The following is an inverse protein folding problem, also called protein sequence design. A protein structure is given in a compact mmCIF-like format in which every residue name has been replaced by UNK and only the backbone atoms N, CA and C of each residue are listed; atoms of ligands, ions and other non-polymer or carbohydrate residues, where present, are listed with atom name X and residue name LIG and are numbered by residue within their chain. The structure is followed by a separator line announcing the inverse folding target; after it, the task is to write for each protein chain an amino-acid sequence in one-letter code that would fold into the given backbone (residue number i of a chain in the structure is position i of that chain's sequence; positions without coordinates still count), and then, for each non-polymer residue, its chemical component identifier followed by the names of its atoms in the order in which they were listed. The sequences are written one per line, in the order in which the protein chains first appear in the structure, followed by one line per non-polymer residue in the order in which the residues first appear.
data_IF_125681746038
#
_entry.id   IF_125681746038
#
_cell.length_a   1.000
_cell.length_b   1.000
_cell.length_c   1.000
_cell.angle_alpha   90.00
_cell.angle_beta   90.00
_cell.angle_gamma   90.00
#
_symmetry.space_group_name_H-M   'P 1'
#
loop_
_entity.id
_entity.type
_entity.pdbx_description
1 polymer ?
#
# COMPACT_ATOMS: atom_id res chain seq x y z
N UNK A 1 11.10 -26.08 8.83
CA UNK A 1 11.65 -25.97 7.75
C UNK A 1 12.50 -24.75 6.65
N UNK A 2 13.74 -24.90 6.72
CA UNK A 2 13.97 -23.41 5.79
C UNK A 2 14.21 -22.91 4.83
N UNK A 3 13.53 -21.51 5.05
CA UNK A 3 12.74 -20.79 3.71
C UNK A 3 13.70 -20.79 2.47
N UNK A 4 14.25 -21.83 1.92
CA UNK A 4 14.97 -21.86 0.40
C UNK A 4 14.28 -20.59 -0.19
N UNK A 5 15.08 -19.42 -0.61
CA UNK A 5 14.87 -18.45 -1.50
C UNK A 5 15.06 -19.11 -2.76
N UNK A 6 13.94 -19.65 -3.89
CA UNK A 6 14.10 -20.35 -4.90
C UNK A 6 14.05 -18.72 -5.60
N UNK A 7 15.15 -19.05 -6.66
CA UNK A 7 15.07 -17.94 -7.63
C UNK A 7 13.92 -17.42 -8.52
N UNK A 8 14.25 -16.04 -9.21
CA UNK A 8 12.27 -16.04 -9.58
C UNK A 8 12.19 -17.09 -10.80
N UNK A 9 13.18 -17.55 -11.54
CA UNK A 9 13.20 -18.42 -12.78
C UNK A 9 12.49 -19.71 -11.76
N UNK A 10 13.10 -20.25 -11.08
CA UNK A 10 12.75 -21.51 -10.33
C UNK A 10 10.96 -21.15 -9.75
N UNK A 11 10.68 -20.09 -9.13
CA UNK A 11 9.15 -19.80 -8.89
C UNK A 11 7.93 -19.95 -10.29
N UNK A 12 8.44 -19.06 -10.92
CA UNK A 12 7.65 -18.66 -12.05
C UNK A 12 8.23 -19.70 -13.18
N UNK A 13 8.83 -19.63 -13.92
CA UNK A 13 8.98 -20.67 -15.05
C UNK A 13 9.24 -21.99 -14.92
N UNK A 14 10.20 -22.49 -13.70
CA UNK A 14 9.92 -23.93 -13.65
C UNK A 14 8.69 -24.26 -13.05
N UNK A 15 7.74 -23.42 -11.94
CA UNK A 15 6.65 -24.18 -11.10
C UNK A 15 6.81 -24.24 -9.48
N UNK A 16 7.81 -24.06 -9.26
CA UNK A 16 7.83 -24.31 -7.73
C UNK A 16 6.96 -23.37 -7.36
N UNK A 17 6.62 -22.27 -7.16
CA UNK A 17 5.40 -21.63 -6.86
C UNK A 17 4.39 -22.48 -6.76
N UNK A 18 3.86 -22.43 -5.24
CA UNK A 18 2.46 -22.96 -5.26
C UNK A 18 1.35 -23.07 -5.90
N UNK A 19 1.23 -21.62 -6.38
CA UNK A 19 -0.25 -21.68 -7.52
C UNK A 19 0.02 -22.31 -8.64
N UNK A 20 1.73 -23.01 -9.46
CA UNK A 20 2.13 -23.61 -10.31
C UNK A 20 1.98 -24.96 -10.17
N UNK A 21 1.55 -25.54 -9.06
CA UNK A 21 1.72 -27.18 -8.56
C UNK A 21 2.76 -27.92 -9.44
N UNK A 22 4.23 -27.36 -9.63
CA UNK A 22 5.32 -27.89 -10.12
C UNK A 22 5.01 -27.73 -11.55
N UNK A 23 3.99 -27.33 -12.26
CA UNK A 23 4.09 -27.41 -13.48
C UNK A 23 4.88 -26.64 -14.11
N UNK A 24 6.09 -26.56 -14.80
CA UNK A 24 6.60 -25.79 -15.74
C UNK A 24 6.11 -24.53 -16.67
N UNK A 25 6.71 -23.75 -17.32
CA UNK A 25 6.03 -22.38 -18.06
C UNK A 25 6.68 -23.10 -19.47
N UNK A 26 5.55 -23.49 -20.66
CA UNK A 26 6.01 -23.43 -21.77
C UNK A 26 6.62 -23.05 -22.37
N UNK A 27 6.87 -21.80 -22.27
CA UNK A 27 7.77 -21.30 -22.57
C UNK A 27 9.53 -21.55 -22.02
N UNK A 28 9.71 -21.88 -20.78
CA UNK A 28 10.54 -22.28 -20.34
C UNK A 28 11.64 -23.08 -20.77
N UNK A 29 12.63 -23.01 -21.17
CA UNK A 29 13.90 -24.23 -22.10
C UNK A 29 14.44 -24.56 -20.35
N UNK A 30 14.48 -25.75 -20.49
CA UNK A 30 14.88 -26.70 -19.21
C UNK A 30 16.88 -26.78 -20.13
N UNK A 31 17.44 -26.63 -20.93
CA UNK A 31 18.12 -26.51 -21.43
C UNK A 31 19.24 -25.37 -21.11
N UNK A 32 18.70 -24.68 -21.74
CA UNK A 32 19.05 -23.39 -21.10
C UNK A 32 19.25 -22.66 -19.93
N UNK A 33 17.90 -22.70 -19.24
CA UNK A 33 17.34 -22.37 -17.49
C UNK A 33 17.04 -20.90 -18.10
N UNK A 34 16.18 -20.56 -19.22
CA UNK A 34 15.65 -19.10 -19.60
C UNK A 34 14.47 -19.80 -20.21
N UNK A 35 13.91 -17.93 -20.16
CA UNK A 35 12.23 -18.35 -20.28
C UNK A 35 12.60 -17.88 -21.94
N UNK A 36 12.32 -18.28 -22.78
CA UNK A 36 11.81 -17.94 -24.28
C UNK A 36 11.55 -16.44 -24.74
N UNK A 37 10.90 -16.57 -23.95
CA UNK A 37 9.99 -14.88 -24.06
C UNK A 37 10.44 -14.11 -23.65
N UNK A 38 11.77 -13.68 -22.82
CA UNK A 38 12.84 -13.08 -22.87
C UNK A 38 13.83 -12.69 -23.46
N UNK A 39 13.98 -14.63 -24.15
CA UNK A 39 15.12 -13.95 -25.83
C UNK A 39 14.76 -13.53 -27.24
N UNK A 40 13.31 -13.44 -27.18
CA UNK A 40 12.80 -13.17 -28.24
C UNK A 40 12.59 -11.56 -27.98
N UNK A 41 12.26 -10.90 -27.01
CA UNK A 41 11.93 -9.40 -26.63
C UNK A 41 10.99 -8.44 -27.31
N UNK A 42 10.09 -9.42 -27.29
CA UNK A 42 8.41 -8.32 -27.62
C UNK A 42 7.82 -8.73 -26.17
N UNK A 43 8.05 -7.32 -26.20
CA UNK A 43 7.25 -6.56 -25.02
C UNK A 43 6.02 -6.95 -25.01
N UNK A 44 5.31 -6.69 -25.90
CA UNK A 44 3.37 -7.51 -26.10
C UNK A 44 3.26 -8.18 -25.97
N UNK A 45 4.02 -9.28 -26.54
CA UNK A 45 3.84 -10.87 -25.55
C UNK A 45 4.32 -11.12 -24.57
N UNK A 46 5.03 -10.54 -24.09
CA UNK A 46 5.60 -10.97 -22.67
C UNK A 46 5.05 -10.46 -21.99
N UNK A 47 3.82 -9.64 -22.23
CA UNK A 47 3.02 -8.86 -20.77
C UNK A 47 2.43 -10.09 -21.14
N UNK A 48 1.68 -10.58 -22.03
CA UNK A 48 0.60 -11.35 -22.50
C UNK A 48 0.21 -13.22 -21.89
N UNK A 49 1.90 -13.29 -21.87
CA UNK A 49 2.20 -14.55 -21.82
C UNK A 49 3.09 -14.76 -20.90
N UNK A 50 3.73 -14.04 -19.71
CA UNK A 50 4.57 -14.32 -18.49
C UNK A 50 3.39 -14.45 -17.58
N UNK A 51 4.16 -15.61 -16.59
CA UNK A 51 3.50 -15.70 -15.91
C UNK A 51 3.83 -15.04 -14.78
N UNK A 52 4.51 -13.85 -14.90
CA UNK A 52 4.79 -12.86 -14.00
C UNK A 52 4.54 -11.39 -14.06
N UNK A 53 3.47 -11.71 -14.83
CA UNK A 53 3.06 -10.10 -15.22
C UNK A 53 1.25 -9.78 -14.81
N UNK A 54 0.83 -11.34 -14.32
CA UNK A 54 -0.58 -11.14 -13.50
C UNK A 54 -0.95 -9.83 -12.70
N UNK A 55 -2.21 -9.38 -12.63
CA UNK A 55 -2.64 -8.76 -11.95
C UNK A 55 -2.33 -8.00 -10.35
N UNK A 56 -2.38 -9.67 -10.26
CA UNK A 56 -2.06 -9.85 -8.63
C UNK A 56 -1.09 -9.41 -8.44
N UNK A 57 0.17 -9.39 -8.91
CA UNK A 57 1.72 -8.61 -9.33
C UNK A 57 2.04 -7.28 -9.37
N UNK A 58 1.06 -6.85 -10.08
CA UNK A 58 0.82 -5.50 -10.51
C UNK A 58 0.44 -4.69 -8.94
N UNK A 59 -0.73 -5.61 -8.25
CA UNK A 59 -1.15 -5.00 -6.99
C UNK A 59 -0.32 -4.89 -5.78
N UNK A 60 0.31 -6.38 -5.94
CA UNK A 60 1.40 -6.58 -4.44
C UNK A 60 2.36 -5.65 -4.97
N UNK A 61 2.59 -4.84 -6.44
CA UNK A 61 3.87 -4.16 -5.99
C UNK A 61 3.41 -2.92 -5.64
N UNK A 62 1.97 -2.37 -6.23
CA UNK A 62 1.51 -1.01 -5.72
C UNK A 62 1.25 -0.65 -3.60
N UNK A 63 0.70 -2.38 -3.33
CA UNK A 63 0.56 -2.01 -2.09
C UNK A 63 1.85 -1.92 -1.44
N UNK A 64 3.04 -2.70 -1.77
CA UNK A 64 4.71 -2.44 -1.82
C UNK A 64 5.00 -1.02 -1.81
N UNK A 65 4.58 -0.49 -2.54
CA UNK A 65 5.37 0.90 -2.65
C UNK A 65 4.01 1.89 -2.10
N UNK A 66 2.89 1.82 -1.38
CA UNK A 66 1.66 2.88 -1.05
C UNK A 66 2.40 2.49 0.50
N UNK A 67 2.79 1.47 1.13
CA UNK A 67 3.38 1.15 2.26
C UNK A 67 4.09 1.97 2.66
N UNK A 68 5.61 1.60 1.34
CA UNK A 68 6.70 2.32 1.38
C UNK A 68 6.41 4.34 1.65
N UNK A 69 5.21 4.39 0.71
CA UNK A 69 4.96 6.01 0.61
C UNK A 69 4.50 6.57 2.15
N UNK A 70 3.26 5.30 2.85
CA UNK A 70 3.08 5.90 3.94
C UNK A 70 3.52 6.14 5.29
N UNK A 71 4.77 4.70 5.27
CA UNK A 71 5.77 5.27 6.57
C UNK A 71 6.87 6.07 6.05
N UNK A 72 7.42 6.36 5.05
CA UNK A 72 7.69 7.77 4.89
C UNK A 72 7.68 8.85 5.22
N UNK A 73 6.31 9.06 4.70
CA UNK A 73 5.77 10.34 4.80
C UNK A 73 5.18 10.08 6.26
N UNK A 74 4.51 9.48 7.26
CA UNK A 74 3.53 9.12 7.59
C UNK A 74 2.00 9.51 7.76
N UNK A 75 1.53 9.24 6.27
CA UNK A 75 0.36 9.56 5.78
C UNK A 75 -0.50 7.99 5.59
N UNK A 76 -1.56 8.37 6.56
CA UNK A 76 -2.47 7.30 6.17
C UNK A 76 -3.44 7.73 4.97
N UNK A 77 -3.48 6.92 3.91
CA UNK A 77 -4.11 6.96 2.95
C UNK A 77 -5.49 5.85 2.46
N UNK A 78 -6.42 6.59 2.63
CA UNK A 78 -7.63 5.89 2.41
C UNK A 78 -7.89 5.49 1.14
N UNK A 79 -7.62 4.22 1.08
CA UNK A 79 -7.93 3.04 0.21
C UNK A 79 -7.68 3.43 -1.52
N UNK A 80 -6.29 3.58 -1.74
CA UNK A 80 -5.86 4.29 -2.77
C UNK A 80 -6.05 3.20 -4.53
N UNK A 81 -6.42 2.09 -4.41
CA UNK A 81 -5.92 1.21 -5.17
C UNK A 81 -7.21 1.18 -7.03
N UNK A 82 -8.24 2.22 -6.09
CA UNK A 82 -9.25 2.59 -6.98
C UNK A 82 -8.94 3.52 -7.92
N UNK A 83 -7.69 4.82 -7.33
CA UNK A 83 -7.61 5.14 -8.37
C UNK A 83 -6.12 5.05 -9.11
N UNK A 84 -5.88 3.77 -9.48
CA UNK A 84 -4.33 3.79 -10.01
C UNK A 84 -5.25 3.09 -11.47
N UNK A 85 -5.08 3.51 -12.65
CA UNK A 85 -5.16 3.38 -13.78
C UNK A 85 -4.24 2.68 -14.03
N UNK A 86 -4.87 0.65 -14.31
CA UNK A 86 -4.08 -0.20 -14.38
C UNK A 86 -3.50 -0.27 -15.70
N UNK A 87 -4.48 0.16 -16.61
CA UNK A 87 -4.19 0.39 -18.42
C UNK A 87 -2.92 1.22 -18.53
N UNK A 88 -3.07 2.17 -17.74
CA UNK A 88 -1.78 3.58 -18.09
C UNK A 88 -0.52 2.58 -17.38
N UNK A 89 -0.29 1.73 -16.48
CA UNK A 89 0.55 0.62 -16.22
C UNK A 89 1.65 0.28 -17.51
N UNK A 90 0.15 -0.86 -18.16
CA UNK A 90 0.06 -1.95 -18.57
C UNK A 90 0.24 -1.51 -20.14
N UNK A 91 0.16 -0.02 -20.45
CA UNK A 91 0.82 0.44 -21.74
C UNK A 91 2.23 0.93 -21.61
N UNK A 92 2.54 1.34 -20.13
CA UNK A 92 3.49 1.76 -20.13
C UNK A 92 4.76 0.49 -20.09
N UNK A 93 4.36 -0.58 -19.70
CA UNK A 93 5.22 -2.03 -20.06
C UNK A 93 5.25 -2.53 -20.99
N UNK A 94 4.12 -2.17 -22.28
CA UNK A 94 4.08 -2.54 -23.49
C UNK A 94 5.21 -2.05 -24.36
N UNK A 95 4.86 -0.54 -23.79
CA UNK A 95 6.09 0.38 -24.57
C UNK A 95 7.92 -0.19 -24.74
N UNK A 96 8.08 -0.59 -25.86
CA UNK A 96 9.35 -1.38 -26.19
C UNK A 96 10.32 -0.14 -25.55
N UNK A 97 11.10 -0.81 -24.55
CA UNK A 97 12.30 -0.51 -23.98
C UNK A 97 13.40 -0.03 -25.18
N UNK A 98 13.57 0.85 -25.46
CA UNK A 98 14.59 1.40 -26.66
C UNK A 98 15.43 2.08 -25.35
N UNK A 99 15.58 1.44 -24.45
CA UNK A 99 17.39 1.10 -24.04
C UNK A 99 18.44 0.59 -24.37
N UNK A 100 19.04 1.13 -25.75
CA UNK A 100 20.45 0.16 -26.48
C UNK A 100 21.30 -0.47 -25.07
N UNK A 101 21.10 0.09 -23.88
CA UNK A 101 22.32 -1.03 -22.90
C UNK A 101 21.49 -1.80 -22.22
N UNK A 102 20.11 -2.43 -22.29
CA UNK A 102 19.43 -3.93 -21.78
C UNK A 102 19.72 -5.19 -23.24
N UNK A 103 20.88 -5.75 -23.32
CA UNK A 103 21.25 -6.69 -23.84
C UNK A 103 20.21 -7.86 -23.55
N UNK A 104 20.34 -8.18 -22.07
CA UNK A 104 19.72 -9.21 -21.65
C UNK A 104 18.06 -9.23 -20.77
N UNK A 105 17.38 -9.48 -21.60
CA UNK A 105 15.87 -9.50 -20.55
C UNK A 105 15.74 -10.53 -19.47
N UNK A 106 15.89 -10.61 -18.39
CA UNK A 106 15.57 -11.78 -17.68
C UNK A 106 14.41 -11.13 -16.57
N UNK A 107 13.67 -12.53 -15.98
CA UNK A 107 12.69 -12.46 -15.05
C UNK A 107 13.20 -11.26 -13.88
N UNK A 108 14.24 -11.15 -13.48
CA UNK A 108 14.37 -10.02 -12.57
C UNK A 108 14.74 -8.84 -12.91
N UNK A 109 15.28 -8.89 -14.23
CA UNK A 109 14.76 -7.34 -15.17
C UNK A 109 13.61 -6.73 -15.30
N UNK A 110 13.07 -7.90 -15.50
CA UNK A 110 11.44 -7.63 -15.91
C UNK A 110 10.59 -7.31 -14.25
N UNK A 111 11.26 -7.77 -13.18
CA UNK A 111 10.53 -7.21 -12.24
C UNK A 111 10.75 -6.26 -11.90
N UNK A 112 12.24 -5.85 -12.05
CA UNK A 112 12.84 -4.38 -11.89
C UNK A 112 11.74 -3.53 -12.69
N UNK A 113 11.71 -3.77 -13.59
CA UNK A 113 10.90 -2.99 -14.49
C UNK A 113 9.13 -2.60 -13.98
N UNK A 114 8.77 -3.87 -14.00
CA UNK A 114 7.30 -3.71 -13.30
C UNK A 114 7.06 -2.43 -12.30
N UNK A 115 8.45 -2.71 -11.29
CA UNK A 115 8.20 -2.22 -10.44
C UNK A 115 8.70 -0.88 -9.86
N UNK A 116 9.66 -0.87 -10.81
CA UNK A 116 10.03 0.86 -11.37
C UNK A 116 8.66 1.75 -11.86
N UNK A 117 7.86 0.94 -12.86
CA UNK A 117 7.05 1.31 -13.45
C UNK A 117 5.81 1.60 -12.44
N UNK A 118 5.51 0.80 -11.62
CA UNK A 118 4.34 0.76 -10.72
C UNK A 118 4.53 2.00 -9.61
N UNK A 119 6.24 2.15 -9.12
CA UNK A 119 6.53 2.91 -8.64
C UNK A 119 6.28 4.53 -8.62
N UNK A 120 6.45 4.48 -10.22
CA UNK A 120 6.60 6.03 -10.99
C UNK A 120 5.19 6.66 -11.49
N UNK A 121 3.63 5.71 -11.21
CA UNK A 121 2.70 5.48 -12.05
C UNK A 121 1.82 6.05 -10.03
N UNK A 122 2.37 4.90 -9.25
CA UNK A 122 2.09 5.15 -7.68
C UNK A 122 2.09 7.02 -7.63
N UNK A 123 3.79 7.39 -7.63
CA UNK A 123 4.28 8.35 -6.98
C UNK A 123 3.65 10.08 -7.94
N UNK A 124 3.40 9.39 -9.24
CA UNK A 124 2.45 10.28 -10.14
C UNK A 124 1.31 10.67 -9.42
N UNK A 125 0.31 9.72 -8.96
CA UNK A 125 -0.96 9.74 -8.26
C UNK A 125 -0.40 11.00 -6.55
N UNK A 126 0.08 10.38 -6.41
CA UNK A 126 0.47 11.32 -5.04
C UNK A 126 0.67 12.56 -4.58
N UNK A 127 1.82 12.89 -5.78
CA UNK A 127 1.61 14.25 -6.07
C UNK A 127 0.94 14.97 -6.89
N UNK A 128 -0.21 14.65 -7.99
CA UNK A 128 -1.53 15.08 -7.94
C UNK A 128 -2.12 15.70 -6.91
N UNK A 129 -2.64 14.35 -6.16
CA UNK A 129 -2.97 14.48 -4.59
C UNK A 129 -2.74 15.39 -4.18
N UNK A 130 -1.57 16.49 -3.96
CA UNK A 130 -0.95 16.89 -3.24
C UNK A 130 -0.44 15.95 -1.75
N UNK A 131 -0.49 15.03 -1.72
CA UNK A 131 0.05 14.09 -0.84
C UNK A 131 1.51 14.22 -0.30
N UNK A 132 2.00 14.62 -1.44
CA UNK A 132 3.29 14.41 -1.57
C UNK A 132 4.15 15.41 -2.54
N UNK A 133 4.91 16.52 -2.16
CA UNK A 133 5.24 17.45 -3.18
C UNK A 133 5.99 16.91 -4.21
N UNK A 134 5.56 17.45 -5.56
CA UNK A 134 6.74 17.30 -6.71
C UNK A 134 8.46 17.43 -5.79
N UNK A 135 8.93 16.44 -6.64
CA UNK A 135 10.42 16.73 -5.97
C UNK A 135 10.81 17.93 -6.72
N UNK A 136 11.24 18.95 -5.98
CA UNK A 136 11.51 19.93 -6.49
C UNK A 136 12.83 19.50 -6.38
N UNK A 137 13.44 19.95 -8.20
CA UNK A 137 15.24 19.41 -8.31
C UNK A 137 16.06 20.66 -8.00
N UNK A 138 15.79 20.92 -6.51
CA UNK A 138 16.92 21.28 -5.26
C UNK A 138 17.86 20.96 -6.25
N UNK A 139 18.81 21.42 -7.05
CA UNK A 139 20.38 21.19 -7.82
C UNK A 139 21.05 20.70 -7.16
N UNK A 140 20.97 20.91 -5.80
CA UNK A 140 21.90 20.35 -4.85
C UNK A 140 21.81 19.00 -4.04
N UNK A 141 21.03 18.34 -5.09
CA UNK A 141 20.79 16.25 -4.22
C UNK A 141 21.87 16.20 -4.91
N UNK A 142 22.65 15.10 -4.02
CA UNK A 142 23.96 14.50 -4.09
C UNK A 142 23.61 13.27 -5.29
N UNK A 143 22.41 12.51 -5.07
CA UNK A 143 21.56 11.33 -5.74
C UNK A 143 21.21 11.41 -7.51
N UNK A 144 21.02 13.03 -7.69
CA UNK A 144 21.52 13.71 -9.17
C UNK A 144 22.98 14.03 -9.05
N UNK A 145 23.81 13.30 -9.99
CA UNK A 145 24.80 13.20 -10.78
C UNK A 145 24.59 15.12 -11.44
N UNK A 146 24.44 16.39 -11.36
CA UNK A 146 24.55 17.17 -11.87
C UNK A 146 25.68 16.76 -13.25
N UNK A 147 25.43 16.66 -14.45
CA UNK A 147 26.77 16.84 -15.22
C UNK A 147 26.89 17.90 -14.82
N UNK A 148 28.39 18.29 -13.91
CA UNK A 148 29.12 18.94 -13.67
C UNK A 148 29.28 20.17 -15.01
N UNK A 149 28.26 20.90 -15.04
CA UNK A 149 28.68 22.33 -15.66
C UNK A 149 30.02 22.65 -15.53
N UNK A 150 30.74 22.96 -16.35
CA UNK A 150 32.40 23.36 -16.53
C UNK A 150 32.06 25.00 -16.36
N UNK A 151 32.47 25.42 -15.58
CA UNK A 151 32.35 26.82 -15.35
C UNK A 151 34.36 27.40 -15.85
N UNK A 152 33.74 28.19 -16.52
CA UNK A 152 34.83 29.31 -17.63
C UNK A 152 35.75 29.63 -16.16
N UNK A 153 36.71 29.72 -15.38
CA UNK A 153 37.50 30.60 -14.44
C UNK A 153 37.19 31.80 -14.94
N UNK A 154 37.97 32.45 -16.08
CA UNK A 154 38.42 33.86 -16.65
C UNK A 154 36.96 34.12 -16.93
N UNK A 155 36.00 33.83 -17.54
CA UNK A 155 34.76 34.37 -18.26
C UNK A 155 33.00 34.25 -16.83
N UNK A 156 33.62 33.59 -15.72
CA UNK A 156 32.68 32.94 -15.37
C UNK A 156 31.06 32.50 -15.68
N UNK A 157 31.48 32.02 -17.24
CA UNK A 157 30.40 31.44 -17.54
C UNK A 157 29.69 30.15 -17.77
N UNK A 158 28.74 29.49 -17.30
CA UNK A 158 28.53 28.10 -17.53
C UNK A 158 28.22 27.68 -18.78
N UNK A 159 29.46 26.37 -19.04
CA UNK A 159 28.99 25.86 -20.12
C UNK A 159 28.66 24.46 -20.56
N UNK A 160 28.54 24.13 -21.33
CA UNK A 160 27.41 22.77 -21.88
C UNK A 160 28.24 21.92 -21.93
N UNK A 161 28.82 20.57 -21.71
CA UNK A 161 29.51 19.38 -22.27
C UNK A 161 29.96 19.06 -23.21
N UNK A 162 29.07 19.78 -24.13
CA UNK A 162 29.33 19.73 -25.89
C UNK A 162 30.54 21.21 -26.24
N UNK A 163 30.33 21.91 -25.36
CA UNK A 163 31.07 23.21 -26.09
C UNK A 163 32.58 23.17 -25.48
N UNK A 164 33.21 23.78 -26.68
CA UNK A 164 34.52 23.47 -26.61
C UNK A 164 35.42 23.92 -25.26
N UNK A 165 36.03 23.10 -24.72
CA UNK A 165 37.12 23.43 -23.39
C UNK A 165 38.02 24.34 -23.22
N UNK A 166 37.98 25.05 -22.10
CA UNK A 166 38.97 26.35 -22.22
C UNK A 166 40.72 25.39 -21.91
N UNK A 167 41.71 25.53 -22.44
CA UNK A 167 43.27 25.02 -22.48
C UNK A 167 42.99 25.22 -21.30
N UNK A 168 42.72 26.03 -19.55
CA UNK A 168 43.48 26.02 -18.41
C UNK A 168 42.18 25.84 -17.44
N UNK A 169 42.19 24.47 -17.42
CA UNK A 169 41.71 24.01 -15.76
C UNK A 169 43.01 23.76 -14.50
N UNK A 170 41.82 24.15 -13.26
CA UNK A 170 41.82 23.43 -11.94
C UNK A 170 40.71 23.27 -11.20
N UNK A 171 40.45 22.05 -11.04
CA UNK A 171 39.37 21.47 -10.53
C UNK A 171 39.21 22.29 -9.24
N UNK A 172 38.05 23.11 -9.17
CA UNK A 172 37.78 23.73 -8.03
C UNK A 172 37.51 22.77 -6.60
N UNK A 173 38.34 22.54 -5.74
CA UNK A 173 37.83 21.73 -4.74
C UNK A 173 36.37 21.02 -4.04
N UNK A 174 36.51 19.89 -3.39
CA UNK A 174 35.46 19.82 -2.05
C UNK A 174 35.64 21.00 -1.54
N UNK A 175 34.44 21.99 -1.21
CA UNK A 175 33.89 22.45 -0.02
C UNK A 175 32.70 23.19 0.42
N UNK A 176 32.24 22.98 1.25
CA UNK A 176 31.02 23.70 1.56
C UNK A 176 29.73 22.98 0.77
N UNK A 177 29.10 21.66 1.81
CA UNK A 177 27.69 21.90 1.91
C UNK A 177 27.16 22.62 2.39
N UNK A 178 26.40 24.04 1.93
CA UNK A 178 25.74 24.74 3.00
C UNK A 178 24.10 23.83 2.86
N UNK A 179 24.14 23.30 4.05
CA UNK A 179 22.57 22.40 4.45
C UNK A 179 21.55 23.15 3.84
N UNK A 180 20.66 22.50 2.88
CA UNK A 180 19.69 22.95 2.50
C UNK A 180 18.38 22.84 3.52
N UNK A 181 18.18 23.78 4.32
CA UNK A 181 16.73 23.60 5.49
C UNK A 181 15.76 22.53 5.04
N UNK A 182 15.29 22.98 3.97
CA UNK A 182 14.35 22.19 3.35
C UNK A 182 14.51 20.78 2.76
N UNK A 183 15.47 20.41 3.29
CA UNK A 183 15.87 19.06 3.21
C UNK A 183 16.26 18.07 4.40
N UNK A 184 15.69 18.68 5.18
CA UNK A 184 16.01 17.66 6.70
C UNK A 184 14.91 16.25 6.63
N UNK A 185 14.14 16.60 6.14
CA UNK A 185 12.84 16.15 6.17
C UNK A 185 13.00 14.48 5.33
N UNK A 186 13.85 14.26 4.00
CA UNK A 186 14.33 13.59 2.91
C UNK A 186 15.76 12.94 3.33
N UNK A 187 16.22 12.92 3.95
CA UNK A 187 17.32 11.93 4.73
C UNK A 187 17.68 11.64 5.73
N UNK A 188 16.15 11.19 6.56
CA UNK A 188 16.15 10.36 7.29
C UNK A 188 16.25 8.74 6.81
N UNK A 189 17.55 8.53 6.59
CA UNK A 189 17.85 7.17 6.91
C UNK A 189 17.98 7.24 8.69
N UNK A 190 17.51 6.25 9.23
CA UNK A 190 17.19 6.52 10.75
C UNK A 190 18.97 6.72 11.44
N UNK A 191 18.84 7.46 11.91
CA UNK A 191 20.04 7.81 12.55
C UNK A 191 20.36 6.57 13.41
N UNK A 192 20.94 5.75 13.75
CA UNK A 192 21.26 5.24 15.02
C UNK A 192 21.12 5.92 16.35
N UNK A 193 20.44 5.96 17.18
CA UNK A 193 20.17 7.04 17.90
C UNK A 193 20.38 6.33 19.58
N UNK A 194 20.78 6.88 20.57
CA UNK A 194 22.15 6.58 21.60
C UNK A 194 21.24 6.93 22.33
N UNK A 195 19.77 6.21 23.15
CA UNK A 195 19.01 6.85 24.21
C UNK A 195 20.04 6.81 26.08
N UNK A 196 21.24 6.49 26.18
CA UNK A 196 22.21 7.17 26.80
C UNK A 196 22.27 8.45 27.28
N UNK A 197 22.60 8.61 25.89
CA UNK A 197 23.22 10.16 25.56
C UNK A 197 22.40 11.06 24.76
N UNK A 198 21.08 10.79 24.41
CA UNK A 198 19.81 11.10 23.71
C UNK A 198 20.09 12.18 22.93
N UNK A 199 21.30 10.99 21.86
CA UNK A 199 21.78 11.47 20.36
C UNK A 199 21.37 10.88 19.57
N UNK A 200 21.79 11.25 18.07
CA UNK A 200 21.83 10.72 16.86
C UNK A 200 23.13 10.36 16.62
N UNK A 201 23.35 9.32 16.06
CA UNK A 201 24.81 8.09 16.04
C UNK A 201 24.72 7.88 13.98
N UNK A 202 26.21 8.00 13.50
CA UNK A 202 26.52 7.53 12.49
C UNK A 202 26.57 5.93 12.86
N UNK A 203 26.39 5.18 11.45
CA UNK A 203 26.42 3.44 11.14
C UNK A 203 27.86 3.18 11.80
N UNK A 204 28.68 3.87 11.66
CA UNK A 204 30.34 3.87 11.76
C UNK A 204 30.40 3.93 13.15
N UNK A 205 29.62 4.83 13.88
CA UNK A 205 29.83 5.14 15.47
C UNK A 205 30.16 3.80 15.80
N UNK A 206 31.32 3.22 17.06
CA UNK A 206 30.97 2.43 17.66
C UNK A 206 29.68 1.75 18.37
N UNK A 207 28.84 0.55 18.08
CA UNK A 207 27.56 0.07 18.40
C UNK A 207 27.86 0.28 20.17
N UNK A 208 26.43 1.12 20.50
CA UNK A 208 26.20 0.99 22.35
C UNK A 208 26.36 -0.50 22.61
N UNK A 209 26.86 -0.73 23.41
CA UNK A 209 27.18 -2.64 23.67
C UNK A 209 25.95 -2.67 24.87
N UNK A 210 25.25 -1.37 25.39
CA UNK A 210 23.74 -1.78 25.81
C UNK A 210 22.95 -1.64 25.22
N UNK A 211 22.98 -1.49 23.68
CA UNK A 211 21.67 -1.42 23.12
C UNK A 211 21.42 -3.07 22.44
N UNK A 212 22.49 -3.47 22.07
CA UNK A 212 22.76 -5.25 21.86
C UNK A 212 22.06 -5.60 23.27
N UNK A 213 22.40 -5.95 24.48
CA UNK A 213 22.23 -6.18 25.32
C UNK A 213 20.73 -5.84 25.51
N UNK A 214 20.01 -4.74 25.61
CA UNK A 214 18.43 -4.38 25.60
C UNK A 214 17.18 -5.46 24.13
N UNK A 215 18.42 -5.41 23.13
CA UNK A 215 17.38 -5.95 22.19
C UNK A 215 17.74 -7.66 22.76
N UNK A 216 18.93 -7.83 23.05
CA UNK A 216 18.70 -9.21 23.56
C UNK A 216 17.71 -10.08 24.47
N UNK A 217 17.65 -8.74 25.65
CA UNK A 217 16.67 -9.03 26.44
C UNK A 217 15.44 -8.85 26.55
N UNK A 218 15.04 -7.66 25.31
CA UNK A 218 13.14 -8.05 25.10
C UNK A 218 13.39 -9.21 24.10
N UNK A 219 13.93 -9.80 23.28
CA UNK A 219 13.94 -11.28 22.20
C UNK A 219 13.98 -12.62 23.23
N UNK A 220 14.53 -12.39 24.34
CA UNK A 220 14.79 -13.57 25.11
C UNK A 220 13.07 -13.47 26.02
N UNK A 221 12.25 -11.72 26.23
CA UNK A 221 11.57 -11.97 27.16
C UNK A 221 9.93 -12.47 26.21
N UNK A 222 10.00 -12.61 24.92
CA UNK A 222 9.10 -12.50 23.95
C UNK A 222 9.41 -14.30 24.45
N UNK A 223 10.24 -15.01 23.39
CA UNK A 223 10.60 -16.17 24.01
C UNK A 223 9.92 -16.36 24.69
N UNK A 224 10.23 -16.59 26.49
CA UNK A 224 9.91 -17.06 27.69
C UNK A 224 8.22 -17.18 27.67
N UNK A 225 7.56 -15.77 27.15
CA UNK A 225 6.33 -15.72 26.89
C UNK A 225 5.41 -16.93 26.02
N UNK A 226 6.27 -17.37 24.98
CA UNK A 226 5.53 -18.54 24.09
C UNK A 226 5.57 -19.79 24.82
N UNK A 227 6.39 -19.76 25.52
CA UNK A 227 6.20 -21.05 26.48
C UNK A 227 5.64 -21.37 27.37
N UNK A 228 4.64 -19.85 28.06
CA UNK A 228 3.99 -20.10 29.28
C UNK A 228 2.92 -20.45 29.34
N UNK A 229 2.34 -20.64 27.95
CA UNK A 229 0.83 -21.07 27.37
C UNK A 229 0.39 -21.97 27.56
N UNK A 230 1.08 -23.03 28.21
CA UNK A 230 1.13 -24.50 28.34
C UNK A 230 0.47 -24.63 29.66
N UNK A 231 -0.13 -24.59 30.57
CA UNK A 231 -0.69 -25.20 31.79
C UNK A 231 -1.70 -25.68 31.24
N UNK A 232 -2.22 -27.02 32.10
CA UNK A 232 -2.74 -27.38 32.55
C UNK A 232 -3.91 -27.48 32.82
N UNK A 233 -4.76 -26.52 32.91
CA UNK A 233 -6.02 -26.30 33.88
C UNK A 233 -6.96 -27.24 34.29
N UNK A 234 -6.47 -27.60 35.32
CA UNK A 234 -7.52 -28.75 36.10
C UNK A 234 -8.54 -28.37 36.93
N UNK A 235 -9.85 -28.67 36.61
CA UNK A 235 -10.87 -27.70 37.28
C UNK A 235 -10.86 -28.44 38.62
N UNK A 236 -11.37 -27.31 39.84
CA UNK A 236 -11.29 -28.60 40.79
C UNK A 236 -12.95 -29.32 41.13
N UNK A 237 -13.05 -30.06 41.45
CA UNK A 237 -13.97 -31.22 41.67
C UNK A 237 -14.56 -30.22 42.69
N UNK A 238 -16.41 -30.02 43.13
CA UNK A 238 -17.35 -30.04 43.55
C UNK A 238 -18.14 -29.11 43.64
N UNK A 239 -18.88 -29.14 42.26
CA UNK A 239 -19.70 -28.61 42.02
C UNK A 239 -20.44 -29.50 41.27
N UNK A 240 -21.54 -29.67 40.97
CA UNK A 240 -22.89 -30.63 40.96
C UNK A 240 -22.96 -30.59 39.61
N UNK A 241 -23.06 -31.10 38.50
CA UNK A 241 -22.89 -30.92 37.01
C UNK A 241 -23.66 -30.51 36.48
N UNK A 242 -25.01 -31.02 36.70
CA UNK A 242 -26.58 -30.37 36.29
C UNK A 242 -26.45 -28.80 36.59
N UNK A 243 -25.77 -28.90 37.90
CA UNK A 243 -26.23 -27.56 38.44
C UNK A 243 -25.23 -26.14 37.75
N UNK A 244 -23.79 -26.60 37.38
CA UNK A 244 -23.28 -25.74 36.70
C UNK A 244 -23.75 -25.69 34.74
N UNK A 245 -24.12 -26.37 34.44
CA UNK A 245 -24.71 -26.57 33.52
C UNK A 245 -26.06 -25.54 33.01
N UNK A 246 -26.88 -25.82 33.87
CA UNK A 246 -28.12 -24.60 34.15
C UNK A 246 -27.59 -23.40 34.59
N UNK A 247 -26.96 -23.03 35.31
CA UNK A 247 -26.57 -21.67 35.61
C UNK A 247 -25.33 -21.28 34.23
N UNK A 248 -24.80 -21.93 33.70
CA UNK A 248 -23.99 -21.58 32.33
C UNK A 248 -25.24 -20.92 31.09
N UNK A 249 -26.72 -21.68 31.25
CA UNK A 249 -27.68 -21.53 30.52
C UNK A 249 -28.57 -20.34 30.56
N UNK A 250 -28.50 -19.89 32.11
CA UNK A 250 -28.88 -18.72 32.60
C UNK A 250 -28.71 -17.85 32.43
N UNK A 251 -27.16 -17.99 31.97
CA UNK A 251 -25.75 -16.81 32.08
C UNK A 251 -25.48 -16.72 30.48
N UNK A 252 -25.96 -17.01 29.46
CA UNK A 252 -26.07 -17.08 28.38
C UNK A 252 -27.29 -16.48 27.98
N UNK A 253 -28.70 -16.85 28.57
CA UNK A 253 -29.86 -16.53 28.32
C UNK A 253 -29.55 -14.74 28.57
N UNK A 254 -29.32 -14.22 29.96
CA UNK A 254 -28.93 -13.04 30.24
C UNK A 254 -28.35 -12.37 29.39
N UNK A 255 -27.11 -12.51 28.87
CA UNK A 255 -25.91 -12.02 27.85
C UNK A 255 -26.99 -12.22 26.48
N UNK A 256 -27.51 -12.55 26.33
CA UNK A 256 -28.44 -12.51 25.02
C UNK A 256 -29.51 -11.49 25.16
N UNK A 257 -30.19 -11.27 26.27
CA UNK A 257 -30.78 -10.50 26.18
C UNK A 257 -30.57 -8.75 26.58
N UNK A 258 -29.57 -9.01 27.11
CA UNK A 258 -28.62 -7.79 27.54
C UNK A 258 -27.90 -7.23 25.88
N UNK A 259 -27.28 -8.16 25.14
CA UNK A 259 -27.01 -7.63 23.84
C UNK A 259 -28.12 -7.63 22.84
N UNK A 260 -29.48 -8.14 22.95
CA UNK A 260 -30.66 -7.41 22.42
C UNK A 260 -31.62 -6.19 22.69
N UNK A 261 -31.24 -6.18 24.10
CA UNK A 261 -31.34 -4.40 24.70
C UNK A 261 -30.42 -3.44 23.69
N UNK A 262 -29.21 -3.76 24.14
CA UNK A 262 -28.09 -2.86 23.41
C UNK A 262 -28.05 -2.62 21.79
N UNK A 263 -28.35 -3.77 21.67
CA UNK A 263 -28.73 -3.78 19.69
C UNK A 263 -30.23 -2.81 19.62
N UNK A 264 -31.02 -2.47 20.35
CA UNK A 264 -32.45 -1.57 20.29
C UNK A 264 -31.88 -0.30 20.59
N UNK A 265 -30.77 -0.10 21.51
CA UNK A 265 -29.97 1.30 21.39
C UNK A 265 -29.99 1.76 19.99
N UNK A 266 -30.36 2.50 19.53
CA UNK A 266 -29.82 2.77 17.44
C UNK A 266 -28.56 3.61 17.82
N UNK A 267 -27.85 3.48 17.47
CA UNK A 267 -26.50 4.30 17.18
C UNK A 267 -27.39 5.70 16.88
N UNK A 268 -26.63 6.63 17.92
CA UNK A 268 -27.36 8.30 17.28
C UNK A 268 -27.01 8.87 16.02
N UNK A 269 -25.65 8.17 15.79
CA UNK A 269 -25.02 8.84 14.56
C UNK A 269 -25.62 8.11 14.01
N UNK A 270 -25.89 7.08 13.28
CA UNK A 270 -26.35 6.25 12.46
C UNK A 270 -27.78 7.02 11.85
N UNK A 271 -28.04 7.63 13.24
CA UNK A 271 -30.15 7.99 12.92
C UNK A 271 -29.79 9.55 12.17
N UNK A 272 -28.45 9.98 12.65
CA UNK A 272 -28.22 12.01 12.04
C UNK A 272 -27.65 11.38 11.07
N UNK A 273 -27.03 10.58 10.44
CA UNK A 273 -26.70 10.41 8.74
C UNK A 273 -28.00 10.26 8.19
N UNK A 274 -28.89 9.40 8.29
CA UNK A 274 -30.19 9.16 7.85
C UNK A 274 -31.37 10.35 7.42
N UNK A 275 -30.66 11.40 8.72
CA UNK A 275 -31.95 12.48 8.50
C UNK A 275 -31.07 13.41 7.78
N UNK A 276 -29.48 13.25 7.54
CA UNK A 276 -28.93 14.44 6.73
C UNK A 276 -29.17 14.29 5.15
N UNK A 277 -28.82 12.65 5.19
CA UNK A 277 -29.19 12.02 3.65
C UNK A 277 -31.01 12.47 3.25
N UNK A 278 -31.88 12.13 4.13
CA UNK A 278 -32.99 12.54 3.80
C UNK A 278 -33.17 14.56 3.38
N UNK A 279 -32.83 15.06 4.25
CA UNK A 279 -32.26 16.25 3.85
C UNK A 279 -31.60 16.94 2.69
N UNK A 280 -31.04 16.19 2.30
CA UNK A 280 -30.21 16.44 0.95
C UNK A 280 -31.25 15.74 -0.29
N UNK A 281 -31.64 14.82 -0.15
CA UNK A 281 -33.56 14.57 -1.09
C UNK A 281 -34.42 15.37 -1.13
N UNK A 282 -34.73 16.00 0.07
CA UNK A 282 -35.81 17.14 0.68
C UNK A 282 -35.55 18.64 -0.85
N UNK A 283 -34.19 19.03 -0.45
CA UNK A 283 -33.81 19.89 -1.20
C UNK A 283 -33.38 20.12 -2.33
N UNK A 284 -33.18 18.94 -2.81
CA UNK A 284 -34.03 18.75 -4.37
C UNK A 284 -34.91 19.06 -5.23
N UNK A 285 -35.19 19.97 -6.12
CA UNK A 285 -36.29 20.14 -6.76
C UNK A 285 -37.25 18.72 -7.56
N UNK A 286 -38.25 19.08 -7.08
CA UNK A 286 -39.00 17.57 -7.33
C UNK A 286 -39.36 17.35 -8.64
N UNK A 287 -39.12 15.73 -9.11
CA UNK A 287 -39.26 15.35 -10.27
C UNK A 287 -37.42 15.17 -10.84
N UNK A 288 -36.68 15.80 -10.38
CA UNK A 288 -35.43 16.40 -11.09
C UNK A 288 -34.46 14.69 -11.09
N UNK A 289 -33.50 14.42 -12.27
CA UNK A 289 -32.51 13.35 -11.93
C UNK A 289 -32.04 13.58 -10.69
N UNK A 290 -31.77 14.11 -10.09
CA UNK A 290 -30.84 14.43 -9.10
C UNK A 290 -31.63 14.00 -8.05
N UNK A 291 -32.32 14.65 -7.60
CA UNK A 291 -33.65 14.01 -6.84
C UNK A 291 -33.61 12.42 -6.69
N UNK A 292 -34.19 11.61 -7.69
CA UNK A 292 -34.47 10.29 -7.85
C UNK A 292 -32.63 9.70 -7.39
N UNK A 293 -31.44 10.26 -7.74
CA UNK A 293 -30.17 9.87 -7.08
C UNK A 293 -29.87 9.68 -5.95
N UNK A 294 -30.59 10.85 -5.30
CA UNK A 294 -30.70 10.96 -4.15
C UNK A 294 -30.99 10.00 -3.19
N UNK A 295 -32.87 9.84 -4.39
CA UNK A 295 -33.01 9.32 -3.10
C UNK A 295 -32.69 7.73 -3.30
N UNK A 296 -31.98 7.28 -4.17
CA UNK A 296 -31.33 5.92 -4.11
C UNK A 296 -30.08 5.72 -3.60
N UNK A 297 -29.49 6.48 -3.37
CA UNK A 297 -28.44 6.83 -2.24
C UNK A 297 -28.63 6.67 -1.29
N UNK A 298 -30.11 7.56 -0.61
CA UNK A 298 -30.23 7.41 1.12
C UNK A 298 -30.88 5.71 1.11
N UNK A 299 -32.08 5.29 0.36
CA UNK A 299 -32.33 3.73 0.11
C UNK A 299 -30.90 2.78 0.45
N UNK A 300 -29.74 2.96 -0.45
CA UNK A 300 -28.32 2.43 -0.54
C UNK A 300 -28.39 2.10 0.95
N UNK A 301 -28.15 3.44 1.47
CA UNK A 301 -27.57 3.93 2.58
C UNK A 301 -27.93 3.03 3.69
N UNK A 302 -29.61 2.92 3.53
CA UNK A 302 -30.17 2.15 5.05
C UNK A 302 -30.19 0.99 4.98
N UNK A 303 -30.21 0.57 3.42
CA UNK A 303 -29.79 -1.00 2.90
C UNK A 303 -28.77 -1.62 3.67
N UNK A 304 -27.60 -0.71 3.57
CA UNK A 304 -26.03 -1.20 3.73
C UNK A 304 -26.12 -1.23 5.20
N UNK A 305 -26.61 -0.08 6.42
CA UNK A 305 -26.49 0.32 7.38
C UNK A 305 -27.15 -0.82 8.04
N UNK A 306 -28.54 -1.34 7.79
CA UNK A 306 -29.17 -2.47 8.06
C UNK A 306 -28.39 -3.97 8.05
N UNK A 307 -27.63 -4.02 6.94
CA UNK A 307 -27.03 -5.29 6.90
C UNK A 307 -25.18 -5.35 7.97
N UNK A 308 -24.92 -4.36 7.38
CA UNK A 308 -23.75 -4.30 8.48
C UNK A 308 -23.80 -4.29 10.29
N UNK A 309 -25.40 -3.77 10.64
CA UNK A 309 -25.78 -4.23 11.76
C UNK A 309 -26.33 -5.84 12.33
N UNK A 310 -26.43 -5.87 11.16
CA UNK A 310 -26.35 -7.94 11.24
C UNK A 310 -25.05 -8.63 10.69
N UNK A 311 -23.88 -8.13 11.26
CA UNK A 311 -22.31 -8.70 10.98
C UNK A 311 -22.04 -8.68 9.71
N UNK A 312 -22.21 -8.23 8.30
CA UNK A 312 -22.29 -8.58 7.49
C UNK A 312 -21.37 -7.55 7.01
N UNK A 313 -19.73 -7.96 6.44
CA UNK A 313 -19.10 -6.93 5.79
C UNK A 313 -19.52 -6.30 4.76
N UNK A 314 -19.20 -5.15 4.65
CA UNK A 314 -19.76 -3.87 3.48
C UNK A 314 -19.71 -5.00 1.87
N UNK A 315 -18.59 -4.74 1.77
CA UNK A 315 -18.38 -5.85 0.27
C UNK A 315 -20.02 -6.79 -0.04
N UNK A 316 -19.50 -7.79 1.07
CA UNK A 316 -20.84 -8.68 0.88
C UNK A 316 -22.57 -7.48 0.85
N UNK A 317 -22.48 -6.75 2.16
CA UNK A 317 -23.56 -6.25 1.93
C UNK A 317 -24.20 -5.17 0.54
N UNK A 318 -22.95 -4.69 0.14
CA UNK A 318 -23.28 -3.64 -1.46
C UNK A 318 -23.51 -4.46 -2.40
N UNK A 319 -22.97 -6.12 -2.68
CA UNK A 319 -23.20 -7.47 -3.30
C UNK A 319 -25.08 -8.20 -3.20
N UNK A 320 -25.34 -7.83 -2.31
CA UNK A 320 -26.20 -8.67 -1.59
C UNK A 320 -27.22 -8.09 -2.22
N UNK A 321 -27.38 -6.61 -1.95
CA UNK A 321 -28.15 -5.40 -2.69
C UNK A 321 -28.68 -5.49 -4.18
N UNK A 322 -27.18 -5.49 -4.72
CA UNK A 322 -26.82 -5.79 -6.15
C UNK A 322 -28.02 -7.02 -6.92
N UNK A 323 -27.90 -8.14 -5.75
CA UNK A 323 -28.73 -9.40 -6.29
C UNK A 323 -28.47 -9.81 -7.43
N UNK A 324 -26.93 -9.80 -7.46
CA UNK A 324 -26.21 -10.81 -8.21
C UNK A 324 -26.02 -9.92 -9.67
N UNK A 325 -26.69 -8.98 -10.25
CA UNK A 325 -26.48 -8.09 -11.09
C UNK A 325 -24.97 -6.83 -11.28
N UNK A 326 -24.07 -7.42 -12.28
CA UNK A 326 -22.87 -6.83 -12.46
C UNK A 326 -23.06 -4.95 -12.35
N UNK A 327 -24.22 -4.42 -13.25
CA UNK A 327 -24.47 -2.72 -13.26
C UNK A 327 -25.36 -2.26 -12.57
N UNK A 328 -25.88 -2.88 -11.48
CA UNK A 328 -26.11 -2.36 -10.37
C UNK A 328 -25.09 -2.37 -9.15
N UNK A 329 -24.26 -3.18 -8.98
CA UNK A 329 -22.65 -3.70 -7.72
C UNK A 329 -22.44 -2.29 -8.64
N UNK A 330 -21.51 -1.92 -9.61
CA UNK A 330 -21.36 -0.56 -10.26
C UNK A 330 -21.80 0.65 -9.73
N UNK A 331 -22.93 0.51 -10.04
CA UNK A 331 -23.84 1.82 -9.60
C UNK A 331 -24.12 1.85 -8.46
N UNK A 332 -24.25 0.97 -7.64
CA UNK A 332 -23.88 1.11 -5.91
C UNK A 332 -22.87 1.43 -5.81
N UNK A 333 -21.96 0.71 -5.69
CA UNK A 333 -19.93 1.13 -5.53
C UNK A 333 -19.99 2.75 -5.68
N UNK A 334 -20.59 3.50 -6.91
CA UNK A 334 -20.78 4.78 -7.31
C UNK A 334 -21.43 5.61 -6.28
N UNK A 335 -22.60 4.80 -5.74
CA UNK A 335 -23.56 5.80 -4.74
C UNK A 335 -23.02 5.78 -3.64
N UNK A 336 -22.43 4.86 -2.76
CA UNK A 336 -21.46 4.89 -1.75
C UNK A 336 -20.41 5.48 -1.67
N UNK A 337 -19.83 5.81 -2.90
CA UNK A 337 -18.17 6.43 -2.90
C UNK A 337 -18.93 8.14 -2.52
N UNK A 338 -19.98 8.00 -3.66
CA UNK A 338 -20.54 9.63 -3.49
C UNK A 338 -21.54 9.65 -2.08
N UNK A 339 -21.87 9.34 -1.50
CA UNK A 339 -22.12 9.32 -0.13
C UNK A 339 -21.34 9.13 0.99
N UNK A 340 -20.27 9.03 0.52
CA UNK A 340 -18.83 9.43 1.62
C UNK A 340 -18.35 10.43 1.39
N UNK A 341 -18.34 10.71 0.26
CA UNK A 341 -17.79 12.51 -0.71
C UNK A 341 -18.76 13.25 0.03
N UNK A 342 -19.97 13.42 -0.14
CA UNK A 342 -20.81 14.45 0.37
C UNK A 342 -20.67 14.21 1.89
N UNK A 343 -20.20 13.41 2.84
CA UNK A 343 -20.75 13.47 4.32
C UNK A 343 -19.02 13.54 4.99
N UNK A 344 -18.42 13.92 3.64
CA UNK A 344 -16.61 14.44 4.15
C UNK A 344 -16.97 16.16 3.71
N UNK A 345 -17.78 16.92 3.33
CA UNK A 345 -17.18 18.13 2.56
C UNK A 345 -18.78 18.04 3.21
N UNK A 346 -19.63 17.92 4.13
CA UNK A 346 -20.54 18.65 5.00
C UNK A 346 -20.45 18.45 6.13
N UNK A 347 -20.23 17.16 6.50
CA UNK A 347 -20.29 17.20 8.08
C UNK A 347 -18.75 16.07 8.42
N UNK A 348 -17.67 16.70 8.27
CA UNK A 348 -16.44 16.16 8.66
C UNK A 348 -16.37 15.53 10.08
N UNK A 349 -17.03 15.85 11.14
CA UNK A 349 -16.99 15.69 12.28
C UNK A 349 -17.57 13.73 12.74
N UNK A 350 -18.52 13.50 11.44
CA UNK A 350 -18.95 12.24 11.49
C UNK A 350 -18.21 11.04 10.48
N UNK A 351 -16.88 11.60 10.25
CA UNK A 351 -16.31 10.56 9.47
C UNK A 351 -15.03 10.57 10.39
N UNK A 352 -14.92 11.04 11.81
CA UNK A 352 -13.70 10.71 12.47
C UNK A 352 -13.96 9.21 12.75
#
# INVERSE_FOLDING_TARGET
MKNFKYALTDKYCRGFGKRFGKNPCIYFDASVQECRLFRELKPDILWEKCRYTDFFMLYKSIDRHLDRFMNIYGIQIIDNKEDINFNDIIENLKRPVKNPGFTKYNLETWKKYINTSVYRKVREILIKRGIIGHKKECQNCSFFSQTKSNVCLLKKEIRKKTDRICEKYSQTGKDKTEQCESCEHLTKRIAHFCFKKMEPRNKTDKTCEEYKAIITNIISEIKNRENEESYDIYPPESDNPETLLEKKNIEIKRLKEIESKKLKEKDPLSELMKKILVQRVQNEARGTARRTICKRQHELFCNVLNLLEKGISMEKAISKIADGDNNKLKMNNRDINEIRIYFKENCPELIK
#
